data_IF_230993333119
#
_entry.id   IF_230993333119
#
_cell.length_a   1.000
_cell.length_b   1.000
_cell.length_c   1.000
_cell.angle_alpha   90.00
_cell.angle_beta   90.00
_cell.angle_gamma   90.00
#
_symmetry.space_group_name_H-M   'P 1'
#
loop_
_entity.id
_entity.type
_entity.pdbx_description
1 polymer ?
#
# COMPACT_ATOMS: atom_id res chain seq x y z
N UNK A 1 50.14 -13.08 16.26
CA UNK A 1 48.98 -11.94 15.82
C UNK A 1 47.63 -12.79 15.55
N UNK A 2 46.70 -12.66 16.01
CA UNK A 2 45.44 -13.03 16.04
C UNK A 2 44.40 -12.05 15.22
N UNK A 3 44.29 -12.57 14.19
CA UNK A 3 42.98 -12.21 13.49
C UNK A 3 41.74 -12.50 13.86
N UNK A 4 41.24 -11.69 14.53
CA UNK A 4 39.56 -11.54 15.24
C UNK A 4 39.21 -11.16 13.96
N UNK A 5 38.02 -12.61 13.26
CA UNK A 5 37.22 -12.53 12.22
C UNK A 5 35.88 -11.40 12.87
N UNK A 6 35.95 -10.27 12.39
CA UNK A 6 34.35 -9.67 12.30
C UNK A 6 33.18 -10.56 11.81
N UNK A 7 32.39 -10.79 13.02
CA UNK A 7 30.79 -11.12 12.70
C UNK A 7 30.17 -10.14 11.54
N UNK A 8 29.86 -11.17 10.79
CA UNK A 8 29.33 -10.57 9.71
C UNK A 8 27.40 -10.49 10.66
N UNK A 9 27.48 -9.27 10.96
CA UNK A 9 26.02 -8.67 11.85
C UNK A 9 25.05 -8.68 11.06
N UNK A 10 23.80 -9.55 11.13
CA UNK A 10 22.67 -9.46 10.11
C UNK A 10 21.78 -8.41 10.24
N UNK A 11 21.83 -7.57 8.80
CA UNK A 11 21.35 -6.87 8.57
C UNK A 11 19.63 -6.52 9.56
N UNK A 12 19.52 -5.97 10.02
CA UNK A 12 18.09 -6.27 10.50
C UNK A 12 17.28 -5.11 10.04
N UNK A 13 16.15 -5.63 9.14
CA UNK A 13 15.31 -4.46 8.66
C UNK A 13 14.25 -3.84 9.31
N UNK A 14 14.29 -2.64 9.64
CA UNK A 14 12.54 -2.11 10.66
C UNK A 14 11.49 -3.00 9.66
N UNK A 15 10.46 -3.22 10.82
CA UNK A 15 9.37 -3.55 10.28
C UNK A 15 8.31 -3.18 10.84
N UNK A 16 6.88 -2.74 10.00
CA UNK A 16 5.82 -2.22 10.47
C UNK A 16 4.93 -2.81 10.27
N UNK A 17 3.86 -2.55 10.55
CA UNK A 17 2.11 -3.26 10.17
C UNK A 17 1.31 -2.19 10.32
N UNK A 18 0.00 -2.06 9.12
CA UNK A 18 -0.32 -1.58 8.42
C UNK A 18 -1.65 -1.43 9.62
N UNK A 19 -1.83 -0.24 10.52
CA UNK A 19 -3.21 0.03 11.86
C UNK A 19 -4.27 -0.52 10.79
N UNK A 20 -4.96 -0.55 9.65
CA UNK A 20 -6.30 -1.20 9.55
C UNK A 20 -6.10 -2.57 8.94
N UNK A 21 -5.13 -3.13 9.10
CA UNK A 21 -5.01 -4.99 9.12
C UNK A 21 -4.97 -5.60 10.12
N UNK A 22 -4.96 -4.56 11.54
CA UNK A 22 -4.95 -5.09 12.94
C UNK A 22 -6.23 -4.68 13.52
N UNK A 23 -6.77 -6.23 14.27
CA UNK A 23 -7.88 -5.98 14.89
C UNK A 23 -9.16 -6.10 14.65
N UNK A 24 -10.29 -5.52 15.11
CA UNK A 24 -11.75 -5.53 14.68
C UNK A 24 -12.16 -4.21 14.78
N UNK A 25 -13.90 -3.80 14.06
CA UNK A 25 -14.10 -2.73 13.69
C UNK A 25 -13.89 -1.60 14.99
N UNK A 26 -14.32 -2.70 16.08
CA UNK A 26 -14.25 -2.35 17.74
C UNK A 26 -13.35 -1.52 18.11
N UNK A 27 -11.75 -1.94 17.76
CA UNK A 27 -10.93 -1.98 18.90
C UNK A 27 -10.05 -0.52 18.37
N UNK A 28 -9.93 0.30 19.26
CA UNK A 28 -9.42 1.73 19.04
C UNK A 28 -8.05 1.80 18.35
N UNK A 29 -7.51 2.74 17.69
CA UNK A 29 -6.31 3.09 17.32
C UNK A 29 -5.16 2.76 18.67
N UNK A 30 -5.34 3.10 19.84
CA UNK A 30 -4.59 3.04 20.80
C UNK A 30 -4.34 1.24 21.09
N UNK A 31 -5.39 0.76 21.37
CA UNK A 31 -5.43 -1.17 20.98
C UNK A 31 -4.67 -1.37 20.22
N UNK A 32 -4.64 -1.25 18.91
CA UNK A 32 -4.24 -1.23 18.00
C UNK A 32 -1.87 -0.95 17.74
N UNK A 33 -2.26 -0.08 18.22
CA UNK A 33 -0.93 1.08 18.75
C UNK A 33 0.04 -0.14 19.57
N UNK A 34 -0.92 -0.83 20.71
CA UNK A 34 -0.48 -1.48 22.21
C UNK A 34 0.00 -2.94 21.25
N UNK A 35 -1.07 -3.17 20.54
CA UNK A 35 -0.66 -4.75 20.05
C UNK A 35 0.32 -4.99 18.84
N UNK A 36 0.54 -4.00 18.02
CA UNK A 36 1.17 -3.55 16.86
C UNK A 36 2.97 -4.07 18.41
N UNK A 37 3.03 -2.98 19.20
CA UNK A 37 4.01 -2.68 19.92
C UNK A 37 4.50 -3.69 20.55
N UNK A 38 3.74 -4.71 21.42
CA UNK A 38 3.80 -5.94 21.91
C UNK A 38 4.24 -7.19 21.28
N UNK A 39 3.45 -7.21 19.58
CA UNK A 39 4.20 -8.33 18.85
C UNK A 39 5.67 -7.71 18.09
N UNK A 40 6.19 -6.59 18.87
CA UNK A 40 8.01 -6.81 18.49
C UNK A 40 8.07 -6.05 16.92
N UNK A 41 6.67 -5.45 16.57
CA UNK A 41 7.02 -4.50 15.59
C UNK A 41 7.98 -3.00 15.47
N UNK A 42 8.44 -2.33 15.34
CA UNK A 42 9.53 -0.84 15.09
C UNK A 42 8.38 0.03 14.54
N UNK A 43 7.40 -0.09 14.25
CA UNK A 43 6.57 0.89 13.37
C UNK A 43 5.06 0.60 12.89
N UNK A 44 4.71 1.50 12.78
CA UNK A 44 3.46 1.68 12.25
C UNK A 44 2.98 2.19 10.73
N UNK A 45 1.99 1.64 10.01
CA UNK A 45 1.36 1.98 8.66
C UNK A 45 0.01 2.74 9.18
N UNK A 46 0.12 4.15 8.81
CA UNK A 46 -0.65 4.78 9.87
C UNK A 46 -1.86 4.91 8.39
N UNK A 47 -3.42 4.62 8.68
CA UNK A 47 -3.83 4.01 8.12
C UNK A 47 -4.83 5.45 7.98
N UNK A 48 -5.75 6.28 6.93
CA UNK A 48 -6.39 7.55 7.30
C UNK A 48 -7.94 7.61 7.71
N UNK A 49 -8.49 5.94 7.58
CA UNK A 49 -9.63 5.66 7.84
C UNK A 49 -8.97 5.74 9.59
N UNK A 50 -8.38 5.27 10.15
CA UNK A 50 -8.04 4.65 11.69
C UNK A 50 -8.08 6.62 11.55
N UNK A 51 -6.83 7.63 11.29
CA UNK A 51 -6.63 9.08 11.78
C UNK A 51 -8.12 9.17 11.85
N UNK A 52 -8.85 9.62 11.26
CA UNK A 52 -10.77 10.16 11.03
C UNK A 52 -11.18 9.22 12.36
N UNK A 53 -11.20 8.06 12.77
CA UNK A 53 -12.12 7.44 13.54
C UNK A 53 -11.52 7.81 15.30
N UNK A 54 -10.01 8.01 15.12
CA UNK A 54 -9.66 8.10 16.17
C UNK A 54 -9.59 9.54 15.93
N UNK A 55 -9.72 10.71 15.22
CA UNK A 55 -10.01 12.18 15.25
C UNK A 55 -11.58 12.21 16.25
N UNK A 56 -12.53 11.37 15.42
CA UNK A 56 -13.91 11.53 15.91
C UNK A 56 -13.97 10.97 17.14
N UNK A 57 -13.12 10.23 17.54
CA UNK A 57 -13.31 9.69 19.07
C UNK A 57 -12.52 10.81 19.96
N UNK A 58 -11.47 11.24 19.54
CA UNK A 58 -10.47 12.56 20.70
C UNK A 58 -12.02 13.39 21.11
N UNK A 59 -12.21 14.02 19.91
CA UNK A 59 -13.10 15.16 19.74
C UNK A 59 -15.10 14.98 20.33
N UNK A 60 -15.12 13.54 20.14
CA UNK A 60 -16.40 13.22 20.85
C UNK A 60 -17.49 14.52 19.98
N UNK A 61 -17.21 13.82 18.53
CA UNK A 61 -17.77 14.28 17.21
C UNK A 61 -17.37 13.69 15.84
N UNK A 62 -18.88 13.63 14.96
CA UNK A 62 -18.37 13.08 13.93
C UNK A 62 -16.83 14.46 12.80
N UNK A 63 -15.95 13.20 12.45
CA UNK A 63 -14.77 14.14 12.00
C UNK A 63 -14.82 13.91 10.52
N UNK A 64 -15.18 14.96 9.59
CA UNK A 64 -15.33 14.74 7.97
C UNK A 64 -13.63 14.75 7.57
N UNK A 65 -13.57 13.80 6.55
CA UNK A 65 -12.22 13.11 5.94
C UNK A 65 -11.92 14.96 5.14
N UNK A 66 -12.36 16.20 4.98
CA UNK A 66 -11.89 17.48 4.85
C UNK A 66 -11.85 18.13 5.73
N UNK A 67 -11.79 17.75 7.16
CA UNK A 67 -12.03 18.54 8.29
C UNK A 67 -10.21 18.14 9.10
N UNK A 68 -9.47 19.36 8.07
CA UNK A 68 -8.20 19.39 8.22
C UNK A 68 -7.60 19.43 9.25
N UNK A 69 -7.89 20.40 10.40
CA UNK A 69 -7.55 21.36 11.20
C UNK A 69 -7.58 20.10 12.11
N UNK A 70 -9.12 19.69 12.24
CA UNK A 70 -9.32 18.56 13.57
C UNK A 70 -8.35 17.03 13.19
N UNK A 71 -7.82 16.78 11.89
CA UNK A 71 -7.40 15.41 11.47
C UNK A 71 -5.72 15.85 11.71
N UNK A 72 -5.18 17.35 11.39
CA UNK A 72 -3.60 18.08 12.04
C UNK A 72 -3.29 17.31 13.48
N UNK A 73 -4.54 17.85 14.73
CA UNK A 73 -4.52 17.92 15.93
C UNK A 73 -4.35 16.54 16.25
N UNK A 74 -5.54 15.72 15.68
CA UNK A 74 -5.49 14.26 16.17
C UNK A 74 -4.23 13.53 15.53
N UNK A 75 -3.66 13.91 14.62
CA UNK A 75 -2.75 13.14 13.81
C UNK A 75 -1.51 13.81 14.85
N UNK A 76 -1.23 14.54 15.31
CA UNK A 76 -0.30 14.81 16.22
C UNK A 76 -0.41 14.29 18.11
N UNK A 77 -1.50 13.97 17.88
CA UNK A 77 -1.86 13.27 19.48
C UNK A 77 -1.51 11.68 18.95
N UNK A 78 -2.04 11.01 17.92
CA UNK A 78 -1.29 9.73 17.51
C UNK A 78 0.14 9.57 17.30
N UNK A 79 0.81 10.98 17.02
CA UNK A 79 2.10 10.87 16.46
C UNK A 79 2.71 10.48 18.17
N UNK A 80 2.57 10.98 19.03
CA UNK A 80 2.71 11.32 20.77
C UNK A 80 2.33 10.00 21.36
N UNK A 81 1.50 9.38 20.96
CA UNK A 81 1.14 8.07 21.33
C UNK A 81 2.38 7.05 20.84
N UNK A 82 2.61 7.23 19.19
CA UNK A 82 3.53 6.32 18.76
C UNK A 82 4.51 6.59 19.20
N UNK A 83 5.25 7.67 19.60
CA UNK A 83 6.27 7.84 20.37
C UNK A 83 6.49 7.24 21.82
N UNK A 84 5.28 7.13 22.61
CA UNK A 84 5.10 6.71 23.77
C UNK A 84 5.30 5.23 24.03
N UNK A 85 4.96 4.74 22.92
CA UNK A 85 4.94 3.30 22.82
C UNK A 85 6.06 2.47 21.91
N UNK A 86 7.39 3.42 21.76
CA UNK A 86 8.38 3.24 21.24
C UNK A 86 7.99 2.89 19.61
N UNK A 87 7.27 3.60 18.65
CA UNK A 87 7.21 2.87 17.28
C UNK A 87 6.85 4.15 16.67
N UNK A 88 7.50 4.05 15.66
CA UNK A 88 7.39 5.26 14.16
C UNK A 88 6.95 5.09 13.59
N UNK A 89 5.58 6.09 13.05
CA UNK A 89 4.75 6.10 11.72
C UNK A 89 5.68 6.15 10.68
N UNK A 90 5.79 5.23 9.95
CA UNK A 90 6.72 4.74 8.46
C UNK A 90 6.45 5.71 7.79
N UNK A 91 4.70 6.00 7.33
CA UNK A 91 3.91 6.15 6.20
C UNK A 91 2.43 6.76 6.36
N UNK A 92 1.78 7.47 5.96
CA UNK A 92 0.35 7.90 5.77
C UNK A 92 -0.15 7.39 4.89
N UNK A 93 -1.12 6.30 4.97
CA UNK A 93 -1.49 5.63 3.75
C UNK A 93 -3.35 5.06 3.70
N UNK A 94 -4.17 4.81 3.04
CA UNK A 94 -3.47 5.33 1.36
C UNK A 94 -4.01 6.35 1.13
N UNK A 95 -3.35 7.35 0.70
CA UNK A 95 -3.79 8.79 -0.49
C UNK A 95 -4.06 8.06 -1.66
N UNK A 96 -5.17 8.04 -2.42
CA UNK A 96 -6.02 7.50 -3.37
C UNK A 96 -6.77 8.74 -4.44
N UNK A 97 -6.84 8.12 -5.31
CA UNK A 97 -7.24 8.99 -6.29
C UNK A 97 -6.91 10.61 -6.65
N UNK A 98 -5.63 10.38 -6.48
CA UNK A 98 -4.83 11.72 -6.83
C UNK A 98 -4.54 11.93 -8.20
N UNK A 99 -3.76 11.22 -9.10
CA UNK A 99 -3.41 11.38 -10.62
C UNK A 99 -4.48 10.91 -11.57
N UNK A 100 -4.39 11.81 -12.30
CA UNK A 100 -4.91 11.30 -13.55
C UNK A 100 -6.43 11.98 -14.49
N UNK A 101 -6.41 13.18 -13.10
CA UNK A 101 -8.02 13.78 -13.80
C UNK A 101 -7.71 14.74 -15.04
N UNK A 102 -8.96 14.77 -15.73
CA UNK A 102 -8.52 15.63 -16.65
C UNK A 102 -8.21 17.04 -16.82
N UNK A 103 -7.62 17.70 -17.35
CA UNK A 103 -6.83 18.76 -17.30
C UNK A 103 -8.22 19.96 -16.92
N UNK A 104 -7.68 21.28 -15.82
CA UNK A 104 -8.42 22.14 -15.55
C UNK A 104 -9.74 21.74 -15.00
N UNK A 105 -10.18 20.18 -14.70
CA UNK A 105 -11.40 19.44 -13.89
C UNK A 105 -11.33 20.22 -12.56
N UNK A 106 -12.44 20.10 -12.23
CA UNK A 106 -12.61 20.08 -10.57
C UNK A 106 -12.25 19.39 -9.33
N UNK A 107 -12.11 17.95 -10.05
CA UNK A 107 -11.56 16.71 -9.59
C UNK A 107 -10.33 16.74 -9.23
N UNK A 108 -9.02 17.18 -10.19
CA UNK A 108 -7.71 17.57 -10.13
C UNK A 108 -7.39 18.59 -9.19
N UNK A 109 -8.31 19.88 -9.49
CA UNK A 109 -7.73 20.86 -8.23
C UNK A 109 -8.20 20.56 -6.78
N UNK A 110 -9.14 19.66 -6.72
CA UNK A 110 -9.96 19.00 -5.53
C UNK A 110 -8.41 18.03 -5.08
N UNK A 111 -7.92 17.31 -5.88
CA UNK A 111 -7.02 17.00 -5.35
C UNK A 111 -5.64 16.93 -5.37
N UNK A 112 -5.51 18.52 -5.78
CA UNK A 112 -4.24 18.90 -5.44
C UNK A 112 -4.09 19.53 -4.35
N UNK A 113 -6.07 20.51 -4.01
CA UNK A 113 -6.29 21.02 -2.59
C UNK A 113 -6.09 20.28 -1.28
N UNK A 114 -6.45 18.39 -1.23
CA UNK A 114 -6.48 17.37 -0.52
C UNK A 114 -4.98 16.88 -0.35
N UNK A 115 -4.17 16.88 -1.38
CA UNK A 115 -2.44 16.75 -1.30
C UNK A 115 -1.87 17.87 -0.21
N UNK A 116 -2.55 19.05 -0.56
CA UNK A 116 -1.69 20.02 0.48
C UNK A 116 -2.09 20.04 1.57
N UNK A 117 -3.36 19.36 2.14
CA UNK A 117 -3.70 19.15 3.71
C UNK A 117 -3.11 18.31 3.84
N UNK A 118 -2.98 16.71 3.63
CA UNK A 118 -1.88 16.01 3.51
C UNK A 118 -0.82 16.05 3.78
N UNK A 119 -0.28 17.11 3.42
CA UNK A 119 1.09 17.04 3.65
C UNK A 119 1.44 18.20 5.09
N UNK A 120 0.17 18.52 5.10
CA UNK A 120 0.08 19.44 7.28
C UNK A 120 -0.11 18.02 7.73
N UNK A 121 -1.37 17.36 7.86
CA UNK A 121 -1.47 15.73 8.46
C UNK A 121 0.26 15.06 8.76
N UNK A 122 0.95 14.81 7.22
CA UNK A 122 1.99 13.90 7.45
C UNK A 122 2.56 14.74 8.45
N UNK A 123 2.95 16.14 8.17
CA UNK A 123 3.79 16.92 9.21
C UNK A 123 3.56 16.84 10.37
N UNK A 124 2.18 16.89 10.87
CA UNK A 124 1.63 16.65 12.17
C UNK A 124 2.12 15.08 12.67
N UNK A 125 1.95 14.06 11.92
CA UNK A 125 1.79 12.74 12.29
C UNK A 125 3.62 12.29 12.02
N UNK A 126 4.75 13.69 12.38
CA UNK A 126 5.74 13.45 12.04
C UNK A 126 6.00 11.85 11.10
N UNK A 127 5.26 11.97 9.83
CA UNK A 127 6.02 11.01 8.83
C UNK A 127 6.44 11.43 7.82
N UNK A 128 7.71 11.33 7.19
CA UNK A 128 8.41 11.39 5.97
C UNK A 128 7.54 10.79 4.44
N UNK A 129 6.69 10.00 4.59
CA UNK A 129 6.48 9.36 3.78
C UNK A 129 4.68 8.96 3.14
N UNK A 130 4.09 9.49 2.49
CA UNK A 130 2.81 9.41 1.75
C UNK A 130 2.46 7.81 0.58
N UNK A 131 1.85 7.17 1.21
CA UNK A 131 1.69 6.16 0.13
C UNK A 131 0.51 6.92 -0.84
N UNK A 132 1.02 6.55 -2.08
CA UNK A 132 -0.29 6.83 -3.52
C UNK A 132 -0.62 5.78 -4.21
N UNK A 133 -1.99 5.32 -3.86
CA UNK A 133 -2.16 4.24 -4.15
C UNK A 133 -2.79 4.79 -5.99
N UNK A 134 -2.71 3.75 -7.04
CA UNK A 134 -2.83 3.82 -8.25
C UNK A 134 -4.54 4.28 -8.34
N UNK A 135 -4.99 4.99 -8.70
CA UNK A 135 -6.16 5.76 -9.45
C UNK A 135 -7.01 4.88 -10.23
N UNK A 136 -8.08 4.34 -9.41
CA UNK A 136 -9.18 3.66 -10.05
C UNK A 136 -10.38 4.39 -10.80
N UNK A 137 -10.62 4.91 -10.85
CA UNK A 137 -11.50 5.96 -11.35
C UNK A 137 -11.80 5.66 -12.67
N UNK A 138 -13.13 5.93 -12.62
CA UNK A 138 -13.00 5.71 -14.79
C UNK A 138 -13.36 6.98 -15.87
N UNK A 139 -13.24 8.06 -15.00
CA UNK A 139 -13.48 9.10 -15.70
C UNK A 139 -11.62 9.83 -15.94
N UNK A 140 -11.11 9.09 -14.98
CA UNK A 140 -9.56 9.64 -15.33
C UNK A 140 -8.99 9.90 -16.57
N UNK A 141 -8.35 10.59 -16.85
CA UNK A 141 -7.44 10.32 -18.01
C UNK A 141 -6.58 9.35 -18.26
N UNK A 142 -6.13 8.65 -19.61
CA UNK A 142 -5.57 7.52 -19.62
C UNK A 142 -4.39 8.13 -20.27
N UNK A 143 -4.01 9.16 -20.24
CA UNK A 143 -2.69 9.28 -20.82
C UNK A 143 -1.79 9.68 -19.73
N UNK A 144 -0.28 8.32 -19.97
CA UNK A 144 0.72 8.16 -18.66
C UNK A 144 1.42 9.60 -18.57
N UNK A 145 1.47 9.84 -19.88
CA UNK A 145 2.42 11.30 -19.55
C UNK A 145 1.51 12.11 -18.11
N UNK A 146 0.58 12.72 -18.02
CA UNK A 146 -0.05 12.97 -17.44
C UNK A 146 -0.21 12.94 -15.91
N UNK A 147 -0.68 11.20 -16.11
CA UNK A 147 -0.40 10.48 -14.75
C UNK A 147 0.99 10.95 -14.65
N UNK A 148 1.90 10.97 -15.51
CA UNK A 148 3.53 10.97 -14.53
C UNK A 148 3.87 12.15 -13.96
N UNK A 149 3.00 13.25 -15.02
CA UNK A 149 3.23 14.53 -14.69
C UNK A 149 2.18 15.31 -13.02
N UNK A 150 1.12 14.71 -12.75
CA UNK A 150 0.68 14.77 -11.79
C UNK A 150 1.41 14.18 -10.81
N UNK A 151 1.88 13.41 -10.51
CA UNK A 151 2.55 12.62 -9.68
C UNK A 151 4.10 13.18 -9.49
N UNK A 152 4.69 13.72 -10.24
CA UNK A 152 5.94 14.48 -10.46
C UNK A 152 5.19 15.97 -9.89
N UNK A 153 4.58 16.71 -9.60
CA UNK A 153 3.67 17.92 -8.94
C UNK A 153 3.44 17.47 -7.68
N UNK A 154 3.14 16.44 -6.94
CA UNK A 154 2.99 15.86 -5.76
C UNK A 154 4.47 15.78 -5.46
N UNK A 155 5.18 14.87 -5.91
CA UNK A 155 6.60 14.75 -5.40
C UNK A 155 7.21 16.00 -5.43
N UNK A 156 7.34 17.03 -5.86
CA UNK A 156 8.09 18.78 -6.01
C UNK A 156 7.13 19.13 -4.52
N UNK A 157 5.84 19.14 -4.48
CA UNK A 157 5.29 19.49 -3.20
C UNK A 157 5.49 18.85 -1.86
N UNK A 158 5.81 17.65 -2.07
CA UNK A 158 6.33 16.78 -1.09
C UNK A 158 7.76 17.57 -0.85
N UNK A 159 8.42 17.45 -1.39
CA UNK A 159 10.32 17.90 -1.79
C UNK A 159 10.46 19.75 -0.83
N UNK A 160 9.22 20.06 -0.85
CA UNK A 160 9.36 21.32 -0.20
C UNK A 160 9.47 21.39 1.01
N UNK A 161 9.47 19.62 1.73
CA UNK A 161 8.69 19.37 3.23
C UNK A 161 10.46 18.35 3.72
N UNK A 162 11.12 17.95 2.43
CA UNK A 162 11.87 17.02 2.61
C UNK A 162 11.35 15.30 2.56
N UNK A 163 9.97 15.60 2.25
CA UNK A 163 8.83 13.99 2.37
C UNK A 163 9.38 13.43 0.95
N UNK A 164 8.30 12.18 0.67
CA UNK A 164 8.77 11.34 -0.21
C UNK A 164 7.43 10.74 -0.24
N UNK A 165 7.02 10.26 -1.58
CA UNK A 165 5.97 9.30 -2.26
C UNK A 165 6.56 8.16 -2.60
N UNK A 166 5.42 7.44 -1.98
CA UNK A 166 5.63 5.74 -2.36
C UNK A 166 4.66 5.68 -3.44
N UNK A 167 4.87 5.01 -4.56
CA UNK A 167 3.80 4.76 -5.54
C UNK A 167 3.10 3.37 -5.33
N UNK A 168 2.06 3.24 -4.97
CA UNK A 168 1.68 1.50 -5.52
C UNK A 168 0.97 1.22 -6.50
N UNK A 169 0.99 -0.02 -6.94
CA UNK A 169 0.03 -0.64 -7.73
C UNK A 169 -1.51 -0.95 -7.08
N UNK A 170 -2.20 -0.48 -7.46
CA UNK A 170 -3.63 -1.58 -7.20
C UNK A 170 -4.18 -2.07 -8.47
N UNK A 171 -3.83 -3.50 -7.94
CA UNK A 171 -4.56 -4.29 -9.35
C UNK A 171 -5.65 -4.50 -10.12
N UNK A 172 -6.81 -3.32 -9.25
CA UNK A 172 -7.59 -2.57 -9.98
C UNK A 172 -7.74 -1.52 -10.52
N UNK A 173 -6.68 -0.46 -10.57
CA UNK A 173 -6.35 0.39 -11.20
C UNK A 173 -7.21 0.83 -12.71
N UNK A 174 -7.49 2.17 -12.97
CA UNK A 174 -7.46 1.72 -14.27
C UNK A 174 -6.51 2.11 -15.44
N UNK A 175 -5.24 2.63 -15.00
CA UNK A 175 -4.17 3.02 -15.22
C UNK A 175 -2.81 2.56 -15.30
N UNK A 176 -3.02 1.83 -13.95
CA UNK A 176 -1.28 1.38 -13.21
C UNK A 176 -1.71 -0.06 -12.33
N UNK A 177 -2.33 -0.96 -13.17
CA UNK A 177 -2.50 -2.09 -12.19
C UNK A 177 -1.35 -3.06 -12.17
N UNK A 178 -0.19 -3.19 -12.60
CA UNK A 178 0.91 -3.75 -12.57
C UNK A 178 2.16 -3.12 -11.85
N UNK A 179 3.25 -3.89 -11.38
CA UNK A 179 4.13 -3.12 -11.45
C UNK A 179 4.92 -2.49 -11.95
N UNK A 180 5.10 -3.42 -13.48
CA UNK A 180 5.78 -2.16 -14.66
C UNK A 180 5.16 -1.07 -15.08
N UNK A 181 3.61 -0.91 -14.85
CA UNK A 181 3.20 0.37 -15.14
C UNK A 181 3.85 1.37 -14.00
N UNK A 182 3.43 1.15 -12.66
CA UNK A 182 3.94 2.06 -12.02
C UNK A 182 5.36 2.34 -12.09
N UNK A 183 6.08 1.36 -12.03
CA UNK A 183 7.68 1.41 -11.99
C UNK A 183 8.20 2.77 -13.63
N UNK A 184 7.02 2.47 -14.59
CA UNK A 184 7.57 3.49 -15.98
C UNK A 184 6.77 4.66 -15.69
N UNK A 185 5.60 4.64 -14.46
CA UNK A 185 5.43 5.75 -14.23
C UNK A 185 6.22 6.78 -13.37
N UNK A 186 6.76 6.31 -12.74
CA UNK A 186 7.95 6.92 -11.33
C UNK A 186 8.92 7.09 -12.68
N UNK A 187 9.35 5.90 -14.00
CA UNK A 187 10.59 6.97 -14.54
C UNK A 187 10.23 8.12 -15.19
N UNK A 188 8.71 8.01 -15.68
CA UNK A 188 8.60 9.25 -16.42
C UNK A 188 8.28 10.26 -15.62
N UNK A 189 7.60 10.49 -14.60
CA UNK A 189 7.96 11.57 -13.59
C UNK A 189 9.42 11.93 -13.27
N UNK A 190 10.28 11.15 -13.46
CA UNK A 190 11.55 11.55 -12.94
C UNK A 190 11.76 12.63 -12.01
N UNK A 191 11.27 12.25 -10.77
CA UNK A 191 11.56 13.05 -9.51
C UNK A 191 12.46 11.73 -8.62
N UNK A 192 13.29 12.27 -7.60
CA UNK A 192 14.07 11.27 -6.97
C UNK A 192 13.49 11.51 -5.50
N UNK A 193 12.06 12.07 -5.22
CA UNK A 193 11.59 11.36 -4.04
C UNK A 193 10.50 10.63 -4.41
N UNK A 194 10.42 10.28 -5.26
CA UNK A 194 9.46 8.95 -5.60
C UNK A 194 10.24 7.61 -5.89
N UNK A 195 9.11 6.33 -4.99
CA UNK A 195 9.40 5.10 -5.23
C UNK A 195 8.51 4.63 -5.39
N UNK A 196 8.53 3.33 -4.73
CA UNK A 196 7.57 2.15 -5.05
C UNK A 196 7.09 1.84 -3.12
N UNK A 197 5.73 1.76 -2.87
CA UNK A 197 5.62 0.73 -2.54
C UNK A 197 5.06 -0.40 -3.09
N UNK A 198 6.22 -1.47 -2.92
CA UNK A 198 5.94 -2.70 -3.21
C UNK A 198 5.02 -3.58 -2.68
N UNK A 199 3.88 -3.93 -3.15
CA UNK A 199 2.93 -4.81 -2.32
C UNK A 199 2.77 -6.16 -3.14
N UNK A 200 3.22 -7.22 -2.04
CA UNK A 200 2.87 -8.59 -3.01
C UNK A 200 1.48 -9.36 -3.37
N UNK A 201 0.50 -8.74 -2.72
CA UNK A 201 -0.75 -8.80 -3.10
C UNK A 201 -1.09 -8.39 -4.32
N UNK A 202 -0.62 -7.09 -4.54
CA UNK A 202 -1.00 -6.44 -5.98
C UNK A 202 -0.29 -6.96 -6.50
N UNK A 203 0.80 -7.28 -7.02
CA UNK A 203 1.84 -7.59 -7.70
C UNK A 203 1.13 -9.08 -8.38
N UNK A 204 0.56 -10.06 -7.13
CA UNK A 204 0.00 -11.41 -7.51
C UNK A 204 -1.26 -10.90 -8.01
N UNK A 205 -2.20 -10.20 -7.54
CA UNK A 205 -3.52 -10.07 -7.86
C UNK A 205 -3.53 -9.33 -9.34
N UNK A 206 -2.67 -8.79 -9.66
CA UNK A 206 -2.46 -8.47 -10.96
C UNK A 206 -1.91 -9.02 -11.99
N UNK A 207 -0.84 -10.33 -11.80
CA UNK A 207 -0.54 -11.09 -12.82
C UNK A 207 -1.04 -12.15 -12.48
N UNK A 208 -1.37 -12.67 -11.77
CA UNK A 208 -1.27 -14.19 -11.43
C UNK A 208 -2.66 -14.24 -11.05
N UNK A 209 -3.20 -13.68 -9.86
CA UNK A 209 -4.59 -14.18 -9.60
C UNK A 209 -5.91 -13.56 -9.98
N UNK A 210 -7.22 -14.50 -9.86
CA UNK A 210 -8.33 -13.65 -10.01
C UNK A 210 -9.35 -14.37 -9.05
N UNK A 211 -10.03 -13.22 -8.31
CA UNK A 211 -10.74 -13.73 -7.32
C UNK A 211 -12.21 -14.40 -7.82
N UNK A 212 -12.43 -14.20 -9.77
CA UNK A 212 -14.11 -14.36 -10.37
C UNK A 212 -13.68 -15.61 -11.25
N UNK A 213 -12.51 -16.54 -10.62
CA UNK A 213 -12.50 -17.67 -11.18
C UNK A 213 -12.78 -19.43 -10.00
N UNK A 214 -13.01 -20.10 -10.53
CA UNK A 214 -13.13 -21.19 -9.79
C UNK A 214 -11.61 -21.64 -9.28
N UNK A 215 -10.31 -21.64 -9.93
CA UNK A 215 -9.34 -21.58 -9.45
C UNK A 215 -8.70 -20.78 -8.56
N UNK A 216 -9.25 -19.56 -8.75
CA UNK A 216 -8.95 -18.26 -8.08
C UNK A 216 -7.22 -18.08 -8.61
N UNK A 217 -7.24 -18.31 -10.29
CA UNK A 217 -6.10 -18.02 -10.92
C UNK A 217 -6.94 -17.19 -12.46
N UNK A 218 -5.75 -16.77 -13.13
CA UNK A 218 -6.27 -15.58 -14.54
C UNK A 218 -6.08 -17.04 -14.88
N UNK A 219 -7.53 -17.17 -15.65
CA UNK A 219 -7.85 -18.61 -16.77
C UNK A 219 -7.61 -17.22 -17.99
N UNK A 220 -6.87 -17.51 -19.36
CA UNK A 220 -6.80 -16.63 -20.31
C UNK A 220 -6.73 -18.00 -21.41
N UNK A 221 -7.12 -17.77 -22.45
CA UNK A 221 -7.38 -18.80 -23.41
C UNK A 221 -6.04 -19.01 -24.25
N UNK A 222 -6.12 -20.62 -24.29
CA UNK A 222 -4.84 -21.23 -24.56
C UNK A 222 -3.12 -20.97 -23.48
N UNK A 223 -3.76 -19.97 -22.33
CA UNK A 223 -2.54 -20.21 -21.53
C UNK A 223 -3.07 -21.22 -20.61
N UNK A 224 -1.74 -22.21 -20.01
CA UNK A 224 -2.13 -23.73 -19.18
C UNK A 224 -2.00 -22.96 -17.79
N UNK A 225 -1.84 -23.51 -16.59
CA UNK A 225 -1.52 -23.16 -15.04
C UNK A 225 -0.42 -23.17 -15.04
N UNK A 226 0.69 -24.02 -15.91
CA UNK A 226 1.94 -23.97 -15.71
C UNK A 226 2.83 -22.96 -16.66
N UNK A 227 2.19 -22.48 -17.58
CA UNK A 227 2.15 -21.12 -18.29
C UNK A 227 2.10 -19.85 -17.84
N UNK A 228 0.94 -19.80 -16.74
CA UNK A 228 1.05 -18.56 -15.95
C UNK A 228 2.03 -18.58 -15.06
N UNK A 229 2.41 -19.69 -14.19
CA UNK A 229 3.32 -19.59 -12.81
C UNK A 229 4.94 -19.37 -13.68
N UNK A 230 4.99 -19.73 -14.68
CA UNK A 230 6.00 -19.34 -15.50
C UNK A 230 6.59 -18.13 -16.01
N UNK A 231 5.15 -17.54 -16.24
CA UNK A 231 4.73 -16.38 -16.78
C UNK A 231 5.03 -15.21 -15.64
N UNK A 232 4.63 -15.02 -14.53
CA UNK A 232 4.24 -14.64 -13.21
C UNK A 232 5.98 -14.31 -12.96
N UNK A 233 6.70 -15.67 -12.46
CA UNK A 233 7.85 -16.01 -12.08
C UNK A 233 8.86 -15.13 -13.41
N UNK A 234 8.59 -15.05 -14.44
CA UNK A 234 9.54 -14.55 -15.34
C UNK A 234 9.48 -12.65 -14.75
N UNK A 235 7.79 -12.50 -14.84
CA UNK A 235 8.11 -10.89 -14.35
C UNK A 235 8.42 -11.05 -13.28
N UNK A 236 8.44 -11.67 -12.15
CA UNK A 236 9.23 -11.31 -10.62
C UNK A 236 10.77 -10.96 -10.89
N UNK A 237 11.19 -12.01 -11.68
CA UNK A 237 12.68 -11.89 -12.52
C UNK A 237 13.09 -10.81 -12.95
N UNK A 238 12.22 -10.04 -14.08
CA UNK A 238 12.11 -8.96 -14.33
C UNK A 238 12.47 -7.72 -13.35
N UNK A 239 11.11 -7.79 -12.25
CA UNK A 239 11.06 -6.34 -11.56
C UNK A 239 12.53 -7.06 -10.55
N UNK A 240 13.43 -7.99 -9.93
CA UNK A 240 14.23 -7.95 -9.32
C UNK A 240 15.99 -7.09 -10.16
N UNK A 241 15.55 -7.31 -11.76
CA UNK A 241 16.66 -6.67 -12.35
C UNK A 241 16.12 -5.28 -12.90
N UNK A 242 15.23 -5.10 -12.73
CA UNK A 242 14.71 -3.55 -13.63
C UNK A 242 14.69 -2.60 -12.45
N UNK A 243 14.21 -2.87 -11.23
CA UNK A 243 13.84 -1.79 -9.95
C UNK A 243 14.91 -1.69 -9.08
N UNK A 244 15.99 -0.65 -8.79
CA UNK A 244 16.65 -0.67 -8.03
C UNK A 244 16.27 -0.80 -6.69
N UNK A 245 17.08 -1.51 -6.28
CA UNK A 245 16.72 -1.71 -4.49
C UNK A 245 16.13 -0.30 -3.53
N UNK A 246 16.93 1.28 -3.71
CA UNK A 246 17.03 2.02 -3.58
C UNK A 246 15.16 2.81 -3.67
N UNK A 247 14.73 2.24 -4.86
CA UNK A 247 13.68 3.01 -4.97
C UNK A 247 12.68 2.09 -4.64
N UNK A 248 12.55 0.95 -3.97
CA UNK A 248 11.63 0.45 -2.74
C UNK A 248 11.23 0.97 -1.72
N UNK A 249 10.66 2.03 -1.49
CA UNK A 249 10.64 2.82 -0.29
C UNK A 249 10.34 2.14 0.77
N UNK A 250 9.62 0.93 0.79
CA UNK A 250 9.10 -0.15 1.66
C UNK A 250 8.29 -1.66 0.70
N UNK A 251 8.42 -2.45 1.04
CA UNK A 251 7.61 -4.05 1.08
C UNK A 251 6.53 -4.11 2.07
N UNK A 252 5.37 -4.12 0.90
CA UNK A 252 4.27 -4.85 2.07
C UNK A 252 4.16 -6.14 1.19
N UNK A 253 4.00 -6.98 2.92
CA UNK A 253 4.07 -8.09 2.37
C UNK A 253 2.08 -8.77 2.88
N UNK A 254 1.45 -8.87 2.12
CA UNK A 254 0.23 -9.20 2.29
C UNK A 254 -0.38 -10.00 1.00
N UNK A 255 -1.59 -10.46 1.72
CA UNK A 255 -2.32 -11.87 0.95
C UNK A 255 -4.06 -11.76 0.56
N UNK A 256 -4.16 -12.50 0.22
CA UNK A 256 -5.60 -12.66 0.02
C UNK A 256 -6.64 -14.31 -0.01
N UNK A 257 -7.17 -14.42 0.60
CA UNK A 257 -7.87 -16.35 0.64
C UNK A 257 -8.77 -16.25 -1.02
N UNK A 258 -8.50 -17.65 -1.26
CA UNK A 258 -8.86 -18.10 -2.52
C UNK A 258 -10.51 -17.41 -2.29
N UNK A 259 -11.40 -16.73 -2.89
CA UNK A 259 -13.03 -17.16 -2.83
C UNK A 259 -13.78 -18.17 -3.26
N UNK A 260 -14.41 -18.65 -2.64
CA UNK A 260 -15.99 -20.26 -2.71
C UNK A 260 -16.51 -19.55 -1.99
N UNK A 261 -17.60 -19.30 -2.85
CA UNK A 261 -17.69 -19.10 -4.49
C UNK A 261 -16.78 -17.87 -5.12
N UNK A 262 -16.21 -18.23 -6.24
CA UNK A 262 -15.98 -17.14 -7.11
C UNK A 262 -16.76 -15.74 -6.67
N UNK A 263 -15.91 -14.55 -7.16
CA UNK A 263 -16.89 -13.04 -6.96
C UNK A 263 -17.37 -12.97 -8.15
N UNK A 264 -18.59 -12.57 -8.53
CA UNK A 264 -18.95 -11.73 -9.89
C UNK A 264 -18.05 -10.81 -10.70
N UNK A 265 -17.76 -10.97 -11.85
CA UNK A 265 -16.80 -10.80 -12.51
C UNK A 265 -17.04 -8.98 -12.83
N UNK A 266 -18.71 -8.45 -12.85
CA UNK A 266 -19.06 -7.14 -12.17
C UNK A 266 -18.36 -6.35 -11.11
N UNK A 267 -18.56 -5.23 -11.58
CA UNK A 267 -18.39 -4.58 -10.43
C UNK A 267 -19.23 -4.26 -9.20
N UNK A 268 -19.01 -4.17 -8.10
CA UNK A 268 -20.31 -4.34 -6.87
C UNK A 268 -21.10 -3.16 -7.33
N UNK A 269 -22.48 -3.61 -7.47
CA UNK A 269 -23.87 -2.85 -7.30
C UNK A 269 -23.83 -1.58 -6.19
N UNK A 270 -23.37 -2.23 -5.25
CA UNK A 270 -23.26 -1.31 -3.71
C UNK A 270 -22.33 -0.32 -3.63
N UNK A 271 -21.12 -0.99 -4.02
CA UNK A 271 -19.52 -0.01 -3.70
C UNK A 271 -19.16 0.51 -4.78
N UNK A 272 -19.46 -0.13 -5.96
CA UNK A 272 -18.64 0.36 -7.33
C UNK A 272 -17.33 -0.38 -7.56
N UNK A 273 -16.92 -0.96 -6.12
CA UNK A 273 -15.52 -2.25 -6.65
C UNK A 273 -15.80 -2.84 -7.34
N UNK A 274 -14.42 -2.85 -8.30
CA UNK A 274 -14.30 -4.33 -9.01
C UNK A 274 -13.66 -5.16 -8.55
N UNK A 275 -13.60 -6.54 -8.95
CA UNK A 275 -13.56 -7.50 -8.36
C UNK A 275 -12.84 -7.95 -7.34
N UNK A 276 -11.16 -7.43 -7.88
CA UNK A 276 -9.83 -7.57 -7.50
C UNK A 276 -9.76 -6.22 -6.17
N UNK A 277 -10.56 -5.20 -5.93
CA UNK A 277 -10.85 -4.22 -5.07
C UNK A 277 -11.71 -4.78 -4.20
N UNK A 278 -12.57 -5.81 -4.59
CA UNK A 278 -13.55 -6.21 -3.39
C UNK A 278 -12.67 -7.38 -2.83
N UNK A 279 -11.69 -8.34 -3.32
CA UNK A 279 -10.87 -8.86 -2.88
C UNK A 279 -9.72 -8.15 -1.92
N UNK A 280 -9.46 -7.43 -2.01
CA UNK A 280 -8.66 -6.89 -1.34
C UNK A 280 -9.35 -6.05 0.21
N UNK A 281 -10.70 -5.81 -0.25
CA UNK A 281 -10.99 -5.11 1.08
C UNK A 281 -11.60 -6.28 1.87
N UNK A 282 -12.35 -7.34 1.27
CA UNK A 282 -13.35 -8.37 2.29
C UNK A 282 -12.09 -10.04 2.29
N UNK A 283 -11.24 -10.22 1.89
CA UNK A 283 -10.68 -11.28 1.75
C UNK A 283 -9.25 -11.40 2.22
N UNK A 284 -8.86 -10.30 3.17
CA UNK A 284 -7.52 -10.22 3.44
C UNK A 284 -7.33 -11.29 4.98
N UNK A 285 -6.54 -12.26 4.86
CA UNK A 285 -6.34 -12.82 5.90
C UNK A 285 -5.69 -12.31 7.56
N UNK A 286 -6.59 -12.42 8.35
CA UNK A 286 -6.46 -11.94 9.92
C UNK A 286 -5.64 -12.74 10.19
N UNK A 287 -4.28 -12.09 11.18
CA UNK A 287 -3.19 -12.63 11.32
C UNK A 287 -3.47 -13.93 12.48
N UNK A 288 -3.02 -14.96 12.25
CA UNK A 288 -3.39 -16.12 13.77
C UNK A 288 -5.11 -16.50 13.92
N UNK A 289 -5.84 -16.53 13.03
CA UNK A 289 -6.77 -16.52 13.01
C UNK A 289 -7.12 -18.49 12.21
N UNK A 290 -6.29 -18.58 11.40
CA UNK A 290 -6.63 -20.07 10.26
C UNK A 290 -4.87 -20.37 10.38
N UNK A 291 -4.82 -21.90 10.14
CA UNK A 291 -3.82 -22.64 9.80
C UNK A 291 -3.40 -22.54 8.48
N UNK A 292 -2.93 -21.13 8.09
CA UNK A 292 -2.35 -20.90 6.25
C UNK A 292 -2.57 -21.75 5.31
N UNK A 293 -3.48 -21.12 4.71
CA UNK A 293 -3.37 -21.71 2.98
C UNK A 293 -2.69 -20.49 2.35
N UNK A 294 -2.04 -20.17 2.62
CA UNK A 294 -0.82 -19.31 1.27
C UNK A 294 -0.93 -19.57 0.03
N UNK A 295 -1.54 -18.45 -0.48
CA UNK A 295 -1.15 -18.86 -2.12
C UNK A 295 0.24 -18.77 -2.36
N UNK A 296 0.68 -20.64 -2.28
CA UNK A 296 1.73 -21.11 -2.79
C UNK A 296 2.73 -20.43 -4.52
N UNK A 297 3.10 -19.37 -4.54
CA UNK A 297 3.75 -18.79 -5.75
C UNK A 297 4.89 -18.74 -5.45
N UNK A 298 5.50 -19.09 -4.34
CA UNK A 298 7.42 -19.37 -4.34
C UNK A 298 7.85 -20.81 -3.65
N UNK A 299 8.78 -21.16 -5.12
CA UNK A 299 8.70 -22.45 -5.41
C UNK A 299 9.18 -23.10 -3.93
N UNK A 300 9.42 -24.48 -3.59
CA UNK A 300 9.77 -25.11 -2.62
C UNK A 300 11.25 -24.84 -2.94
N UNK A 301 11.93 -24.10 -2.18
CA UNK A 301 13.61 -24.58 -2.13
C UNK A 301 14.08 -24.22 -1.13
N UNK A 302 14.30 -25.54 0.23
CA UNK A 302 15.17 -26.14 1.09
C UNK A 302 15.74 -24.42 1.72
N UNK A 303 14.96 -23.44 3.16
CA UNK A 303 15.65 -22.91 3.92
C UNK A 303 16.46 -24.01 5.14
N UNK A 304 17.14 -23.93 5.79
CA UNK A 304 17.32 -24.95 6.48
C UNK A 304 17.71 -23.93 8.03
N UNK A 305 16.48 -24.28 8.67
CA UNK A 305 17.03 -23.42 9.80
C UNK A 305 15.73 -24.00 11.07
N UNK A 306 16.11 -25.32 11.08
CA UNK A 306 15.52 -25.90 12.72
C UNK A 306 16.36 -26.92 13.22
N UNK A 307 16.61 -26.36 14.56
CA UNK A 307 17.49 -26.89 15.90
C UNK A 307 17.50 -26.01 16.43
#
# INVERSE_FOLDING_TARGET
MSSTSEGSGSIRHPVAFASCSIGLPRHTLHQKIEAIREAGFDGIELSFPDLQAYASRHFGRDVAEDDYSSLCEAAKAVHDMCIGHGLKILVLQPFSNFEGWPEGSQQRQAAFARAKAWIDIMEAAGTDMLQVGSSDSTDMSKDMDQIAADLGCLADMLAARGFRLAYENWCWATCAPTWKDVWSTIKKASRPNIGLCLDTFQTAGGEWGDPTTTSGRIEAEGITAVDLARTYTASLDELSRTVPGDKIYFLQISDAYRTDPPLDPAPSSSSGLRPRGRWSHEHRPLPYVLPLCVLHALGSHNLPWSH
#
